data_IF_872950852218
#
_entry.id   IF_872950852218
#
_cell.length_a   1.000
_cell.length_b   1.000
_cell.length_c   1.000
_cell.angle_alpha   90.00
_cell.angle_beta   90.00
_cell.angle_gamma   90.00
#
_symmetry.space_group_name_H-M   'P 1'
#
loop_
_entity.id
_entity.type
_entity.pdbx_description
1 polymer ?
#
# COMPACT_ATOMS: atom_id res chain seq x y z
N UNK A 1 -34.50 -41.41 -16.51
CA UNK A 1 -34.75 -40.04 -16.22
C UNK A 1 -33.82 -39.78 -15.58
N UNK A 2 -34.19 -40.83 -14.03
CA UNK A 2 -33.38 -40.16 -12.97
C UNK A 2 -31.93 -39.98 -13.01
N UNK A 3 -30.89 -40.58 -13.77
CA UNK A 3 -29.37 -40.76 -14.06
C UNK A 3 -29.35 -39.12 -14.58
N UNK A 4 -30.16 -38.61 -15.34
CA UNK A 4 -29.93 -37.60 -16.20
C UNK A 4 -30.39 -36.31 -15.30
N UNK A 5 -31.31 -36.36 -14.67
CA UNK A 5 -31.42 -35.54 -13.37
C UNK A 5 -30.47 -35.10 -12.52
N UNK A 6 -29.39 -36.53 -11.95
CA UNK A 6 -28.69 -36.68 -11.29
C UNK A 6 -27.44 -36.01 -11.85
N UNK A 7 -26.92 -36.16 -12.99
CA UNK A 7 -26.25 -35.25 -14.36
C UNK A 7 -25.97 -33.62 -14.52
N UNK A 8 -27.24 -33.64 -14.43
CA UNK A 8 -27.79 -32.18 -14.23
C UNK A 8 -27.17 -31.42 -13.21
N UNK A 9 -27.83 -32.08 -11.94
CA UNK A 9 -27.53 -31.29 -10.80
C UNK A 9 -26.41 -31.57 -10.14
N UNK A 10 -24.83 -32.47 -10.69
CA UNK A 10 -23.63 -32.31 -10.45
C UNK A 10 -23.37 -31.27 -10.90
N UNK A 11 -23.77 -30.96 -12.42
CA UNK A 11 -23.20 -30.08 -13.18
C UNK A 11 -23.84 -28.78 -13.17
N UNK A 12 -24.78 -28.17 -12.72
CA UNK A 12 -24.91 -27.37 -12.41
C UNK A 12 -24.21 -26.97 -10.55
N UNK A 13 -23.69 -28.07 -9.79
CA UNK A 13 -23.12 -27.51 -8.74
C UNK A 13 -22.15 -27.43 -8.78
N UNK A 14 -20.96 -27.74 -10.09
CA UNK A 14 -19.73 -27.73 -10.27
C UNK A 14 -19.65 -26.32 -10.77
N UNK A 15 -21.09 -25.89 -11.62
CA UNK A 15 -20.69 -24.57 -12.23
C UNK A 15 -21.25 -23.48 -11.16
N UNK A 16 -21.75 -23.44 -9.87
CA UNK A 16 -21.66 -22.55 -8.77
C UNK A 16 -20.65 -22.93 -8.29
N UNK A 17 -19.52 -23.69 -8.16
CA UNK A 17 -18.61 -23.61 -7.10
C UNK A 17 -17.38 -23.09 -8.14
N UNK A 18 -17.76 -22.83 -9.54
CA UNK A 18 -16.39 -22.46 -9.93
C UNK A 18 -16.49 -20.94 -10.23
N UNK A 19 -18.11 -20.21 -10.00
CA UNK A 19 -18.42 -18.62 -10.12
C UNK A 19 -18.06 -18.37 -8.82
N UNK A 20 -18.80 -19.09 -8.04
CA UNK A 20 -17.92 -18.57 -6.56
C UNK A 20 -16.37 -18.53 -6.74
N UNK A 21 -15.88 -19.18 -6.78
CA UNK A 21 -14.30 -19.31 -7.32
C UNK A 21 -14.06 -17.41 -8.04
N UNK A 22 -14.39 -17.30 -9.24
CA UNK A 22 -14.56 -15.86 -9.41
C UNK A 22 -14.97 -14.95 -8.54
N UNK A 23 -15.51 -15.00 -7.72
CA UNK A 23 -16.46 -14.35 -6.97
C UNK A 23 -14.75 -13.60 -5.80
N UNK A 24 -14.45 -14.53 -5.30
CA UNK A 24 -13.26 -14.65 -4.36
C UNK A 24 -11.24 -14.06 -4.98
N UNK A 25 -11.08 -14.42 -6.33
CA UNK A 25 -10.54 -13.61 -7.03
C UNK A 25 -10.03 -11.99 -7.37
N UNK A 26 -8.87 -11.69 -6.77
CA UNK A 26 -8.05 -10.74 -7.14
C UNK A 26 -7.91 -10.29 -8.24
N UNK A 27 -7.39 -8.91 -8.87
CA UNK A 27 -7.55 -8.57 -10.42
C UNK A 27 -6.47 -9.12 -10.92
N UNK A 28 -5.68 -9.41 -10.20
CA UNK A 28 -4.33 -9.83 -11.12
C UNK A 28 -4.63 -11.36 -11.23
N UNK A 29 -5.10 -12.36 -10.13
CA UNK A 29 -5.56 -13.59 -10.70
C UNK A 29 -6.47 -13.82 -11.59
N UNK A 30 -7.62 -12.69 -11.59
CA UNK A 30 -8.64 -13.08 -12.47
C UNK A 30 -8.37 -12.37 -14.04
N UNK A 31 -7.37 -11.60 -14.48
CA UNK A 31 -6.58 -10.95 -15.14
C UNK A 31 -5.86 -12.35 -15.81
N UNK A 32 -4.86 -12.84 -14.75
CA UNK A 32 -4.47 -14.25 -15.53
C UNK A 32 -5.27 -15.20 -15.81
N UNK A 33 -6.04 -16.01 -15.05
CA UNK A 33 -7.42 -16.76 -15.89
C UNK A 33 -7.72 -16.12 -16.52
N UNK A 34 -8.31 -14.92 -17.33
CA UNK A 34 -9.01 -14.80 -18.02
C UNK A 34 -7.95 -14.76 -19.64
N UNK A 35 -6.79 -14.14 -19.36
CA UNK A 35 -5.79 -14.65 -20.50
C UNK A 35 -5.39 -15.96 -20.50
N UNK A 36 -5.30 -17.02 -19.40
CA UNK A 36 -5.52 -18.22 -19.95
C UNK A 36 -6.06 -19.00 -20.51
N UNK A 37 -7.58 -18.55 -20.22
CA UNK A 37 -9.21 -18.74 -20.75
C UNK A 37 -9.26 -18.20 -22.26
N UNK A 38 -8.42 -17.07 -22.60
CA UNK A 38 -8.54 -16.45 -24.08
C UNK A 38 -7.37 -17.39 -25.02
N UNK A 39 -6.96 -18.20 -24.48
CA UNK A 39 -5.36 -18.70 -25.16
C UNK A 39 -6.09 -19.86 -25.50
N UNK A 40 -6.90 -20.39 -24.71
CA UNK A 40 -7.63 -21.87 -25.32
C UNK A 40 -8.99 -21.65 -25.53
N UNK A 41 -9.18 -20.19 -26.00
CA UNK A 41 -10.61 -20.43 -26.21
C UNK A 41 -10.85 -19.13 -27.63
N UNK A 42 -10.86 -19.92 -28.63
CA UNK A 42 -10.97 -18.58 -30.07
C UNK A 42 -12.39 -17.88 -29.89
N UNK A 43 -13.60 -18.19 -28.90
CA UNK A 43 -14.63 -18.12 -28.66
C UNK A 43 -14.28 -16.55 -28.01
N UNK A 44 -13.45 -16.23 -27.47
CA UNK A 44 -12.87 -15.14 -26.50
C UNK A 44 -11.92 -14.22 -27.04
N UNK A 45 -12.50 -12.88 -27.25
CA UNK A 45 -11.91 -11.20 -28.09
C UNK A 45 -11.18 -10.85 -26.55
N UNK A 46 -10.54 -10.34 -25.96
CA UNK A 46 -10.12 -9.19 -25.21
C UNK A 46 -9.92 -7.76 -25.89
N UNK A 47 -11.08 -6.98 -25.51
CA UNK A 47 -10.98 -5.62 -26.17
C UNK A 47 -10.46 -4.74 -25.24
N UNK A 48 -9.09 -4.86 -25.07
CA UNK A 48 -8.77 -3.86 -24.22
C UNK A 48 -9.12 -2.10 -24.05
N UNK A 49 -9.53 -1.66 -25.44
CA UNK A 49 -9.66 -0.03 -25.40
C UNK A 49 -11.10 0.22 -25.24
N UNK A 50 -11.90 -0.40 -24.30
CA UNK A 50 -13.83 0.13 -24.27
C UNK A 50 -13.59 0.56 -22.66
N UNK A 51 -13.60 1.58 -21.91
CA UNK A 51 -13.71 1.53 -20.74
C UNK A 51 -15.29 1.54 -20.61
N UNK A 52 -16.27 0.42 -20.26
CA UNK A 52 -17.68 0.85 -20.37
C UNK A 52 -18.27 1.25 -19.06
N UNK A 53 -18.54 2.29 -19.45
CA UNK A 53 -19.56 3.03 -18.11
C UNK A 53 -20.98 2.83 -18.33
N UNK A 54 -21.70 1.66 -18.70
CA UNK A 54 -23.40 1.43 -18.79
C UNK A 54 -23.08 -0.03 -18.16
N UNK A 55 -24.05 -0.38 -17.22
CA UNK A 55 -25.39 -0.20 -16.95
C UNK A 55 -25.77 -0.31 -15.84
N UNK A 56 -25.80 0.77 -14.85
CA UNK A 56 -26.87 0.62 -13.65
C UNK A 56 -27.62 1.38 -14.19
N UNK A 57 -28.56 1.32 -15.14
CA UNK A 57 -29.80 2.17 -15.66
C UNK A 57 -31.34 1.86 -14.65
N UNK A 58 -30.88 1.80 -13.18
CA UNK A 58 -32.45 1.64 -12.70
C UNK A 58 -31.96 2.53 -11.07
N UNK A 59 -31.56 3.15 -11.09
CA UNK A 59 -32.57 4.19 -9.71
C UNK A 59 -32.39 5.38 -10.20
N UNK A 60 -33.00 6.50 -10.54
CA UNK A 60 -33.08 7.81 -10.99
C UNK A 60 -32.04 8.79 -10.70
N UNK A 61 -31.06 8.72 -11.27
CA UNK A 61 -30.00 9.71 -11.46
C UNK A 61 -29.49 10.37 -12.69
N UNK A 62 -29.91 11.17 -13.25
CA UNK A 62 -29.90 11.90 -14.15
C UNK A 62 -28.59 11.93 -14.51
N UNK A 63 -28.16 11.68 -16.05
CA UNK A 63 -26.88 11.51 -17.28
C UNK A 63 -26.56 13.30 -16.66
N UNK A 64 -25.41 13.55 -16.43
CA UNK A 64 -25.08 14.69 -16.91
C UNK A 64 -23.31 14.37 -17.28
N UNK A 65 -23.14 14.42 -18.68
CA UNK A 65 -21.72 14.62 -19.34
C UNK A 65 -20.52 15.21 -18.74
N UNK A 66 -19.72 14.95 -18.14
CA UNK A 66 -18.39 15.35 -18.03
C UNK A 66 -17.65 16.34 -19.39
N UNK A 67 -18.00 17.84 -18.98
CA UNK A 67 -16.73 18.65 -19.98
C UNK A 67 -15.53 18.55 -18.56
N UNK A 68 -14.94 17.80 -19.29
CA UNK A 68 -13.37 18.09 -18.75
C UNK A 68 -12.48 18.94 -19.39
N UNK A 69 -12.34 20.42 -18.98
CA UNK A 69 -11.10 21.06 -19.39
C UNK A 69 -10.44 20.77 -18.22
N UNK A 70 -9.02 19.65 -18.96
CA UNK A 70 -8.25 19.30 -17.94
C UNK A 70 -7.39 18.38 -18.88
N UNK A 71 -5.68 19.26 -19.01
CA UNK A 71 -4.60 18.97 -19.73
C UNK A 71 -4.52 17.28 -19.93
N UNK A 72 -4.89 16.99 -21.39
CA UNK A 72 -4.57 15.40 -21.86
C UNK A 72 -3.33 15.30 -21.49
N UNK A 73 -2.38 14.59 -20.50
CA UNK A 73 -1.60 13.64 -20.37
C UNK A 73 -1.73 12.85 -21.39
N UNK A 74 -0.72 12.67 -22.54
CA UNK A 74 -0.61 11.69 -23.45
C UNK A 74 -0.51 10.19 -22.86
N UNK A 75 -0.97 9.34 -23.86
CA UNK A 75 -0.80 8.22 -23.29
C UNK A 75 0.63 7.87 -23.49
N UNK A 76 1.63 8.32 -24.54
CA UNK A 76 2.78 8.33 -23.99
C UNK A 76 3.82 9.03 -23.18
N UNK A 77 2.81 9.46 -22.42
CA UNK A 77 3.66 10.37 -21.16
C UNK A 77 3.33 9.13 -19.52
N UNK A 78 1.88 8.36 -19.89
CA UNK A 78 1.83 7.94 -19.08
C UNK A 78 2.77 6.04 -19.08
N UNK A 79 2.71 5.98 -20.57
CA UNK A 79 3.79 4.85 -20.59
C UNK A 79 5.27 5.23 -20.67
N UNK A 80 5.13 6.14 -20.73
CA UNK A 80 7.46 6.51 -19.81
C UNK A 80 6.96 6.63 -18.40
N UNK A 81 5.98 7.15 -17.56
CA UNK A 81 6.11 7.13 -16.03
C UNK A 81 6.08 5.54 -15.55
N UNK A 82 5.80 4.47 -16.61
CA UNK A 82 5.32 3.15 -16.37
C UNK A 82 6.91 2.27 -16.75
N UNK A 83 7.58 2.66 -17.45
CA UNK A 83 8.74 2.55 -18.81
C UNK A 83 10.18 2.91 -17.43
N UNK A 84 10.39 3.90 -16.60
CA UNK A 84 11.17 4.13 -15.53
C UNK A 84 11.43 2.82 -14.59
N UNK A 85 12.32 2.08 -15.18
CA UNK A 85 12.92 0.94 -14.05
C UNK A 85 13.66 1.72 -13.37
N UNK A 86 12.78 2.46 -11.88
CA UNK A 86 14.27 3.17 -11.33
C UNK A 86 15.02 1.88 -10.39
N UNK A 87 16.04 1.72 -11.03
CA UNK A 87 17.43 0.72 -10.88
C UNK A 87 17.07 0.76 -8.90
N UNK A 88 17.20 -0.45 -8.62
CA UNK A 88 17.73 -0.68 -6.89
C UNK A 88 18.46 0.28 -6.64
N UNK A 89 18.91 0.84 -5.44
CA UNK A 89 19.64 1.11 -4.77
C UNK A 89 20.92 0.10 -4.66
N UNK A 90 20.73 -1.30 -4.44
CA UNK A 90 21.97 -2.36 -4.55
C UNK A 90 21.77 -2.67 -5.85
N UNK A 91 21.08 -2.74 -6.95
CA UNK A 91 21.83 -2.91 -8.59
C UNK A 91 22.96 -1.52 -8.90
N UNK A 92 22.53 -0.24 -8.44
CA UNK A 92 23.42 0.74 -8.48
C UNK A 92 24.99 0.67 -8.05
N UNK A 93 24.34 -0.01 -6.67
CA UNK A 93 25.56 0.32 -6.20
C UNK A 93 26.44 -1.18 -6.52
N UNK A 94 25.84 -2.07 -7.05
CA UNK A 94 26.97 -3.32 -7.42
C UNK A 94 26.96 -3.06 -9.12
N UNK A 95 26.70 -2.56 -9.94
CA UNK A 95 27.04 -1.77 -11.03
C UNK A 95 28.24 -1.08 -10.62
N UNK A 96 28.21 -0.69 -10.24
CA UNK A 96 29.91 0.33 -9.32
C UNK A 96 30.52 -0.15 -8.99
N UNK A 97 30.66 -1.50 -8.05
CA UNK A 97 31.20 -2.44 -7.46
C UNK A 97 32.01 -2.97 -8.96
N UNK A 98 31.22 -3.43 -9.94
CA UNK A 98 31.80 -4.33 -10.61
C UNK A 98 32.58 -3.78 -11.77
N UNK A 99 32.48 -2.02 -11.93
CA UNK A 99 33.62 -1.03 -12.69
C UNK A 99 34.69 -1.21 -11.79
N UNK A 100 34.57 -0.94 -10.73
CA UNK A 100 36.22 -1.17 -9.84
C UNK A 100 37.04 -2.05 -10.56
N UNK A 101 38.49 -1.97 -10.06
CA UNK A 101 39.43 -3.22 -10.21
C UNK A 101 39.66 -3.55 -8.98
N UNK A 102 38.92 -4.53 -8.89
CA UNK A 102 38.90 -5.61 -7.70
C UNK A 102 39.09 -6.55 -8.11
N UNK A 103 39.74 -7.91 -6.91
CA UNK A 103 39.97 -8.93 -7.07
C UNK A 103 38.33 -9.93 -6.84
N UNK A 104 38.81 -11.05 -7.56
CA UNK A 104 37.49 -11.84 -7.11
C UNK A 104 36.71 -12.19 -5.60
N UNK A 105 37.70 -12.31 -4.76
CA UNK A 105 37.39 -12.22 -3.51
C UNK A 105 36.98 -10.77 -2.77
N UNK A 106 37.31 -9.73 -3.09
CA UNK A 106 37.12 -8.15 -2.88
C UNK A 106 35.77 -8.32 -3.18
N UNK A 107 35.71 -8.90 -4.48
CA UNK A 107 34.08 -8.16 -5.14
C UNK A 107 33.24 -9.27 -4.50
N UNK A 108 33.16 -10.62 -4.33
CA UNK A 108 32.41 -11.40 -2.94
C UNK A 108 32.19 -10.46 -1.72
N UNK A 109 33.02 -10.14 -1.11
CA UNK A 109 32.88 -9.27 -0.11
C UNK A 109 31.72 -8.30 -0.34
N UNK A 110 32.32 -7.58 -1.36
CA UNK A 110 31.25 -5.75 -1.46
C UNK A 110 30.11 -6.49 -2.00
N UNK A 111 29.84 -7.35 -2.60
CA UNK A 111 28.50 -8.05 -2.73
C UNK A 111 27.41 -8.15 -1.26
N UNK A 112 28.31 -9.10 -0.62
CA UNK A 112 27.63 -9.17 0.80
C UNK A 112 27.62 -7.87 1.54
N UNK A 113 28.35 -6.84 1.50
CA UNK A 113 28.11 -5.88 1.98
C UNK A 113 27.31 -4.92 1.42
N UNK A 114 27.05 -4.82 0.20
CA UNK A 114 25.66 -3.91 -0.51
C UNK A 114 24.32 -4.75 -0.39
N UNK A 115 24.14 -6.21 0.00
CA UNK A 115 23.23 -7.27 0.22
C UNK A 115 22.66 -6.75 1.99
N UNK A 116 23.83 -6.34 2.66
CA UNK A 116 23.64 -6.01 4.25
C UNK A 116 23.27 -4.88 4.48
N UNK A 117 22.99 -4.08 2.71
CA UNK A 117 22.52 -2.61 3.36
C UNK A 117 20.84 -2.42 3.19
N UNK A 118 20.17 -1.57 4.08
CA UNK A 118 18.86 -1.24 3.81
C UNK A 118 18.77 -0.48 2.83
N UNK A 119 16.91 0.17 2.53
CA UNK A 119 16.66 1.04 1.75
C UNK A 119 17.06 2.49 2.18
N UNK A 120 18.06 2.55 3.08
CA UNK A 120 18.54 3.87 3.42
C UNK A 120 20.01 4.01 3.30
N UNK A 121 20.42 3.30 2.83
CA UNK A 121 21.89 2.83 2.52
C UNK A 121 22.62 2.62 3.80
N UNK A 122 21.78 2.17 5.10
CA UNK A 122 22.37 2.05 6.14
C UNK A 122 22.72 0.46 6.74
N UNK A 123 23.87 -0.37 7.36
CA UNK A 123 23.96 -1.24 7.50
C UNK A 123 22.86 -1.95 8.81
N UNK A 124 22.63 -3.12 8.41
CA UNK A 124 21.38 -3.70 8.91
C UNK A 124 21.88 -4.21 10.12
N UNK A 125 22.77 -5.45 10.24
CA UNK A 125 24.31 -5.87 11.09
C UNK A 125 25.58 -5.14 10.63
N UNK A 126 26.14 -5.54 11.74
CA UNK A 126 27.41 -4.84 11.42
C UNK A 126 28.13 -6.00 11.02
N UNK A 127 29.16 -4.83 9.58
CA UNK A 127 29.60 -5.80 8.87
C UNK A 127 31.14 -6.45 8.99
N UNK A 128 31.79 -6.64 10.36
CA UNK A 128 32.37 -7.04 10.80
C UNK A 128 31.78 -8.76 11.40
N UNK A 129 30.63 -8.94 12.02
CA UNK A 129 30.50 -10.08 12.09
C UNK A 129 29.79 -10.72 11.17
N UNK A 130 29.73 -10.23 10.04
CA UNK A 130 29.55 -11.25 8.48
C UNK A 130 30.85 -12.31 7.89
N UNK A 131 31.77 -11.59 8.76
CA UNK A 131 32.87 -12.70 8.10
C UNK A 131 34.10 -12.84 8.99
N UNK A 132 35.55 -13.89 8.47
CA UNK A 132 36.00 -14.46 9.52
C UNK A 132 36.89 -13.40 10.00
N UNK A 133 37.37 -13.30 10.87
CA UNK A 133 38.71 -12.95 12.09
C UNK A 133 39.33 -11.89 10.76
N UNK A 134 39.86 -13.06 10.30
CA UNK A 134 40.89 -13.21 9.07
C UNK A 134 41.12 -12.00 7.81
N UNK A 135 39.35 -11.89 7.56
CA UNK A 135 39.00 -10.96 6.64
C UNK A 135 38.90 -9.21 6.97
N UNK A 136 38.48 -9.46 8.17
CA UNK A 136 38.45 -7.87 8.78
C UNK A 136 39.57 -6.68 8.28
N UNK A 137 40.37 -6.82 7.69
CA UNK A 137 41.48 -6.10 7.36
C UNK A 137 40.29 -5.48 5.88
N UNK A 138 40.86 -6.89 5.04
CA UNK A 138 39.85 -6.74 3.28
C UNK A 138 38.27 -5.92 3.60
N UNK A 139 37.57 -6.31 4.48
CA UNK A 139 36.33 -5.60 4.81
C UNK A 139 36.69 -4.06 4.96
N UNK A 140 37.42 -4.05 6.19
CA UNK A 140 37.37 -2.05 5.95
C UNK A 140 37.67 -1.42 4.72
N UNK A 141 38.77 -2.34 3.87
CA UNK A 141 39.22 -1.60 2.52
C UNK A 141 38.25 -1.24 1.85
N UNK A 142 36.98 -2.29 1.75
CA UNK A 142 36.02 -2.73 0.49
C UNK A 142 34.73 -1.37 1.29
N UNK A 143 34.51 -1.37 2.50
CA UNK A 143 33.46 -0.40 2.88
C UNK A 143 34.27 1.05 2.59
N UNK A 144 35.31 1.13 2.85
CA UNK A 144 36.26 2.62 2.52
C UNK A 144 35.98 3.08 0.86
N UNK A 145 35.75 1.48 -0.02
CA UNK A 145 35.88 1.99 -1.61
C UNK A 145 34.16 2.24 -1.30
N UNK A 146 32.94 1.55 -0.61
CA UNK A 146 31.95 1.83 -1.23
C UNK A 146 31.34 2.69 -0.98
N UNK A 147 31.86 3.43 0.41
CA UNK A 147 31.58 4.39 1.12
C UNK A 147 31.93 5.91 0.15
N UNK A 148 32.77 5.63 -0.82
CA UNK A 148 32.96 6.87 -1.97
C UNK A 148 32.04 6.69 -3.32
N UNK A 149 31.34 5.60 -3.28
CA UNK A 149 30.08 5.64 -4.31
C UNK A 149 29.16 6.68 -4.17
N UNK A 150 28.59 6.99 -5.61
CA UNK A 150 27.33 7.28 -5.50
C UNK A 150 25.96 6.84 -5.23
N UNK A 151 25.28 7.16 -4.26
CA UNK A 151 24.79 8.43 -3.63
C UNK A 151 26.17 8.35 -2.22
N UNK A 152 26.80 9.94 -1.89
CA UNK A 152 27.75 9.77 -0.62
C UNK A 152 26.62 9.39 0.57
N UNK A 153 27.52 8.95 1.76
CA UNK A 153 27.16 8.66 2.82
C UNK A 153 26.20 7.41 2.67
N UNK A 154 26.42 6.24 2.34
CA UNK A 154 25.44 5.11 2.18
C UNK A 154 26.87 3.67 2.94
N UNK A 155 26.73 2.64 3.65
CA UNK A 155 27.79 2.26 4.28
C UNK A 155 28.27 2.39 5.18
N UNK A 156 26.91 2.85 6.26
CA UNK A 156 27.79 3.63 7.42
C UNK A 156 26.23 2.82 8.29
N UNK A 157 26.31 2.94 9.81
CA UNK A 157 25.61 2.73 10.79
C UNK A 157 24.42 3.38 11.04
N UNK A 158 24.81 4.60 11.06
CA UNK A 158 23.49 5.58 11.47
C UNK A 158 23.64 7.29 10.86
N UNK A 159 22.61 7.82 10.51
CA UNK A 159 22.32 9.09 9.74
C UNK A 159 23.08 9.76 10.47
N UNK A 160 23.93 9.95 11.73
CA UNK A 160 24.85 10.99 12.17
C UNK A 160 26.28 10.56 11.03
N UNK A 161 26.70 9.51 11.09
CA UNK A 161 28.09 9.32 10.21
C UNK A 161 27.64 9.19 8.88
N UNK A 162 26.31 9.04 8.19
CA UNK A 162 26.42 10.02 6.82
C UNK A 162 26.69 10.84 7.16
N UNK A 163 25.89 11.94 7.38
CA UNK A 163 26.12 13.14 7.27
C UNK A 163 27.29 13.48 7.55
N UNK A 164 28.47 12.96 8.94
CA UNK A 164 29.88 13.07 9.09
C UNK A 164 30.53 12.41 7.85
N UNK A 165 30.08 11.23 7.05
CA UNK A 165 31.01 10.92 5.82
C UNK A 165 30.77 12.11 4.66
N UNK A 166 29.56 12.76 4.57
CA UNK A 166 29.19 13.48 3.53
C UNK A 166 29.92 14.88 3.53
N UNK A 167 29.93 15.57 4.85
CA UNK A 167 30.45 16.78 5.21
C UNK A 167 32.14 16.35 5.19
N UNK A 168 33.36 15.64 5.06
CA UNK A 168 34.68 14.70 4.82
C UNK A 168 34.23 15.11 3.45
N UNK A 169 33.60 14.24 2.52
CA UNK A 169 33.63 14.49 1.60
C UNK A 169 33.65 16.10 0.77
N UNK A 170 32.70 16.51 1.33
CA UNK A 170 32.49 17.86 0.81
C UNK A 170 33.93 19.15 1.52
N UNK A 171 35.02 18.44 1.78
CA UNK A 171 35.66 19.24 2.73
C UNK A 171 35.17 20.60 3.98
N UNK A 172 34.14 20.39 4.27
CA UNK A 172 33.41 21.33 5.55
C UNK A 172 34.78 21.43 6.20
N UNK A 173 34.34 23.06 7.11
CA UNK A 173 35.02 23.07 8.36
C UNK A 173 35.11 21.79 9.54
N UNK A 174 36.20 21.71 9.74
CA UNK A 174 36.21 21.00 11.35
C UNK A 174 35.40 21.27 12.31
N UNK A 175 34.90 22.37 12.38
CA UNK A 175 33.37 22.43 13.66
C UNK A 175 32.59 22.08 13.26
N UNK A 176 32.06 22.07 11.49
CA UNK A 176 30.19 21.18 11.38
C UNK A 176 30.62 19.75 11.55
N UNK A 177 31.89 19.17 11.49
CA UNK A 177 32.06 17.58 12.16
C UNK A 177 32.19 17.35 13.22
N UNK A 178 32.60 18.37 14.42
CA UNK A 178 32.41 18.54 15.82
C UNK A 178 30.80 18.72 16.08
N UNK A 179 30.17 19.21 15.53
CA UNK A 179 28.70 19.61 15.64
C UNK A 179 27.93 18.64 15.58
N UNK A 180 28.36 17.77 14.63
CA UNK A 180 27.25 16.40 14.05
C UNK A 180 27.86 15.41 15.05
N UNK A 181 29.12 15.11 15.45
CA UNK A 181 29.66 14.25 16.46
C UNK A 181 28.51 14.54 17.79
N UNK A 182 28.42 14.98 17.93
CA UNK A 182 27.22 15.71 19.52
C UNK A 182 25.89 15.88 19.18
N UNK A 183 25.77 15.73 17.85
CA UNK A 183 24.25 15.83 17.89
C UNK A 183 23.31 15.36 18.52
N UNK A 184 23.41 14.41 19.15
CA UNK A 184 22.84 13.43 20.43
C UNK A 184 22.74 14.86 21.29
N UNK A 185 22.77 15.74 21.55
CA UNK A 185 22.57 16.56 22.72
C UNK A 185 21.90 18.19 22.12
N UNK A 186 21.89 17.93 20.86
CA UNK A 186 21.46 18.92 19.97
C UNK A 186 19.83 19.30 20.66
N UNK A 187 19.24 17.78 21.22
CA UNK A 187 17.69 17.33 21.01
C UNK A 187 17.03 18.38 22.46
N UNK A 188 18.47 18.49 23.13
CA UNK A 188 18.23 19.03 24.80
C UNK A 188 18.64 20.53 24.94
N UNK A 189 19.91 21.00 24.21
CA UNK A 189 20.29 22.48 24.66
C UNK A 189 20.98 23.49 23.50
N UNK A 190 20.32 23.77 22.98
CA UNK A 190 21.72 24.72 21.73
C UNK A 190 23.18 25.36 22.49
N UNK A 191 22.01 26.13 24.09
CA UNK A 191 23.33 26.74 24.38
C UNK A 191 24.29 25.63 25.21
N UNK A 192 23.96 24.79 25.76
CA UNK A 192 25.10 23.42 25.87
C UNK A 192 26.20 23.28 24.99
N UNK A 193 25.66 23.05 23.95
CA UNK A 193 26.74 22.69 22.59
C UNK A 193 27.51 24.38 23.09
N UNK A 194 27.12 25.04 22.03
CA UNK A 194 27.75 26.35 22.17
C UNK A 194 29.10 26.24 23.28
N UNK A 195 28.82 26.43 24.67
CA UNK A 195 29.15 26.46 25.66
C UNK A 195 30.63 25.31 25.63
N UNK A 196 30.21 24.16 25.68
CA UNK A 196 30.84 22.79 25.54
C UNK A 196 31.77 23.30 24.10
N UNK A 197 31.56 23.58 23.00
CA UNK A 197 32.40 23.47 21.87
C UNK A 197 33.50 24.99 22.15
N UNK A 198 33.17 25.97 22.72
CA UNK A 198 33.63 27.27 22.66
C UNK A 198 33.25 27.79 20.85
N UNK A 199 32.58 27.65 20.04
CA UNK A 199 31.94 28.41 19.18
C UNK A 199 31.49 29.57 19.40
N UNK A 200 31.40 30.84 18.28
CA UNK A 200 30.97 32.11 18.82
C UNK A 200 29.32 31.67 17.94
N UNK A 201 28.33 32.14 18.31
CA UNK A 201 27.00 32.58 18.17
C UNK A 201 27.13 32.48 16.62
N UNK A 202 27.50 33.42 15.92
CA UNK A 202 27.80 34.10 14.11
C UNK A 202 28.03 32.72 13.63
N UNK A 203 29.42 31.83 13.85
CA UNK A 203 29.80 30.85 13.29
C UNK A 203 28.79 29.62 13.62
N UNK A 204 28.22 29.32 14.73
CA UNK A 204 27.59 28.42 14.84
C UNK A 204 26.00 28.48 13.86
N UNK A 205 25.51 29.30 13.48
CA UNK A 205 24.82 29.53 12.51
C UNK A 205 24.57 29.31 11.51
N UNK A 206 26.06 29.65 10.79
CA UNK A 206 26.28 29.69 9.48
C UNK A 206 26.82 27.97 9.32
N UNK A 207 27.35 27.58 9.80
CA UNK A 207 27.70 25.76 10.31
C UNK A 207 26.17 24.96 10.20
N UNK A 208 24.68 25.59 10.84
CA UNK A 208 23.79 24.94 10.53
C UNK A 208 22.98 25.37 9.33
N UNK A 209 22.80 26.48 8.92
CA UNK A 209 22.73 26.91 7.61
C UNK A 209 23.38 26.09 6.48
N UNK A 210 24.94 25.67 6.83
CA UNK A 210 25.75 24.94 5.65
C UNK A 210 25.66 23.43 5.82
N UNK A 211 24.94 23.27 7.22
CA UNK A 211 24.59 21.42 7.19
C UNK A 211 23.23 21.25 6.36
N UNK A 212 22.68 22.61 6.43
CA UNK A 212 20.91 22.37 5.47
C UNK A 212 21.06 22.41 4.39
N UNK A 213 21.97 23.28 3.55
CA UNK A 213 22.35 23.20 2.48
C UNK A 213 23.06 22.29 1.37
N UNK A 214 23.80 21.76 2.32
CA UNK A 214 25.00 20.83 1.33
C UNK A 214 24.66 19.53 2.13
N UNK A 215 24.25 19.17 3.04
CA UNK A 215 24.18 17.54 3.85
C UNK A 215 22.56 16.88 3.54
N UNK A 216 22.58 15.95 2.66
CA UNK A 216 20.90 15.01 2.75
C UNK A 216 21.07 14.41 3.89
N UNK A 217 20.02 14.52 4.54
CA UNK A 217 19.90 13.08 5.59
C UNK A 217 19.58 11.72 4.98
N UNK A 218 18.84 11.35 3.70
CA UNK A 218 18.60 10.50 3.23
C UNK A 218 18.93 10.59 1.88
N UNK A 219 20.48 10.00 1.21
CA UNK A 219 20.97 10.33 0.14
C UNK A 219 20.32 8.98 -1.00
N UNK A 220 19.69 8.26 -0.37
CA UNK A 220 18.93 7.20 -1.27
C UNK A 220 18.07 7.62 -1.59
N UNK A 221 17.23 8.61 -2.02
CA UNK A 221 15.85 9.26 -1.82
C UNK A 221 15.12 9.28 -3.59
N UNK A 222 16.31 9.10 -4.14
CA UNK A 222 16.11 9.16 -5.62
C UNK A 222 16.10 7.54 -5.84
N UNK A 223 16.77 6.46 -5.20
CA UNK A 223 16.57 5.20 -5.50
C UNK A 223 15.27 4.35 -5.01
N UNK A 224 14.17 4.95 -5.39
CA UNK A 224 13.34 4.04 -4.98
C UNK A 224 13.21 2.41 -5.48
N UNK A 225 13.09 1.49 -4.50
CA UNK A 225 12.95 0.34 -4.82
C UNK A 225 11.96 0.00 -5.65
N UNK A 226 11.87 -1.04 -6.49
CA UNK A 226 10.56 -1.08 -7.54
C UNK A 226 9.64 -1.85 -6.32
N UNK A 227 9.51 -2.59 -5.69
CA UNK A 227 9.31 -3.33 -4.60
C UNK A 227 8.84 -2.52 -3.43
N UNK A 228 9.64 -1.01 -2.93
CA UNK A 228 9.29 0.00 -2.22
C UNK A 228 8.50 0.95 -2.78
N UNK A 229 7.39 0.37 -4.01
CA UNK A 229 6.37 0.98 -3.92
C UNK A 229 5.17 1.12 -2.85
N UNK A 230 5.33 2.11 -1.85
CA UNK A 230 3.94 2.18 -0.74
C UNK A 230 2.80 1.48 -1.50
N UNK A 231 2.37 0.70 -1.39
CA UNK A 231 1.94 -0.79 -2.11
C UNK A 231 0.51 0.19 -2.83
N UNK A 232 0.25 0.45 -4.29
CA UNK A 232 -0.26 1.21 -4.88
C UNK A 232 -1.60 -0.04 -4.88
N UNK A 233 -2.85 0.05 -3.96
CA UNK A 233 -3.66 -0.95 -3.72
C UNK A 233 -4.64 0.00 -4.99
N UNK A 234 -5.12 -0.55 -6.40
CA UNK A 234 -5.84 -0.16 -7.53
C UNK A 234 -7.70 -0.76 -6.68
N UNK A 235 -8.40 0.04 -6.33
CA UNK A 235 -9.17 -0.15 -5.89
C UNK A 235 -10.51 -0.53 -7.40
N UNK A 236 -11.18 -1.92 -6.67
CA UNK A 236 -12.39 -2.04 -7.23
C UNK A 236 -13.68 -1.39 -7.25
N UNK A 237 -13.86 -0.73 -5.82
CA UNK A 237 -14.90 -0.08 -6.04
C UNK A 237 -14.19 1.46 -5.42
N UNK A 238 -14.79 2.46 -6.47
CA UNK A 238 -14.70 4.17 -6.24
C UNK A 238 -16.27 4.70 -5.61
N UNK A 239 -16.49 5.21 -4.49
CA UNK A 239 -17.15 6.36 -4.09
C UNK A 239 -16.35 7.77 -4.30
N UNK A 240 -17.05 8.61 -5.41
CA UNK A 240 -16.68 9.75 -5.81
C UNK A 240 -17.66 10.87 -4.96
N UNK A 241 -17.48 11.96 -4.59
CA UNK A 241 -18.36 13.22 -4.06
C UNK A 241 -18.31 14.57 -4.49
N UNK A 242 -19.66 14.53 -5.60
CA UNK A 242 -19.83 15.34 -6.11
C UNK A 242 -21.01 16.35 -5.47
N UNK A 243 -20.31 17.88 -4.49
CA UNK A 243 -21.61 18.83 -4.47
C UNK A 243 -22.60 17.88 -3.35
N UNK A 244 -22.44 16.72 -2.38
CA UNK A 244 -22.87 15.79 -1.50
C UNK A 244 -23.90 14.55 -2.27
N UNK A 245 -23.96 14.67 -3.65
CA UNK A 245 -23.85 13.75 -4.17
C UNK A 245 -23.24 12.96 -4.59
N UNK A 246 -22.87 11.46 -3.99
CA UNK A 246 -22.05 10.55 -4.14
C UNK A 246 -22.39 9.73 -5.88
N UNK A 247 -21.53 9.27 -6.67
CA UNK A 247 -21.46 8.77 -7.56
C UNK A 247 -20.53 7.09 -7.19
N UNK A 248 -20.96 5.98 -7.17
CA UNK A 248 -19.89 4.68 -7.26
C UNK A 248 -19.87 4.28 -8.64
N UNK A 249 -18.52 4.17 -8.71
CA UNK A 249 -18.08 3.73 -9.93
C UNK A 249 -17.35 2.61 -9.49
N UNK A 250 -17.59 1.04 -10.46
CA UNK A 250 -16.89 0.31 -10.17
C UNK A 250 -16.11 0.11 -11.34
N UNK A 251 -14.50 -0.42 -10.76
CA UNK A 251 -13.54 -0.94 -11.86
C UNK A 251 -14.34 -2.25 -12.52
N UNK A 252 -15.11 -2.10 -13.56
CA UNK A 252 -14.93 -3.43 -14.41
C UNK A 252 -13.73 -4.18 -15.14
N UNK A 253 -14.02 -5.28 -15.33
CA UNK A 253 -12.30 -6.03 -15.76
C UNK A 253 -12.86 -5.99 -17.02
N UNK A 254 -12.68 -5.49 -18.06
CA UNK A 254 -12.76 -4.75 -19.72
C UNK A 254 -12.16 -5.68 -20.27
N UNK A 255 -12.40 -6.82 -20.12
CA UNK A 255 -12.15 -7.96 -20.77
C UNK A 255 -13.05 -8.95 -21.90
N UNK A 256 -14.24 -8.69 -21.71
CA UNK A 256 -14.97 -9.44 -22.87
C UNK A 256 -16.49 -8.25 -23.34
N UNK A 257 -16.47 -7.98 -24.39
CA UNK A 257 -17.38 -6.93 -24.96
C UNK A 257 -17.66 -7.78 -26.70
N UNK A 258 -16.58 -8.36 -26.80
CA UNK A 258 -17.32 -8.79 -28.50
C UNK A 258 -17.89 -10.37 -28.05
N UNK A 259 -19.37 -9.78 -28.75
CA UNK A 259 -19.84 -11.17 -28.42
C UNK A 259 -19.50 -12.48 -29.01
N UNK A 260 -19.74 -13.73 -28.58
CA UNK A 260 -19.02 -14.48 -29.05
C UNK A 260 -19.27 -14.98 -30.52
N UNK A 261 -17.78 -15.04 -31.36
CA UNK A 261 -17.90 -15.27 -32.65
C UNK A 261 -18.91 -16.56 -32.84
N UNK A 262 -19.84 -16.38 -33.57
CA UNK A 262 -20.38 -17.21 -34.30
C UNK A 262 -20.35 -18.80 -34.22
N UNK A 263 -18.63 -18.13 -35.04
CA UNK A 263 -17.90 -19.20 -36.08
C UNK A 263 -17.07 -20.68 -35.23
N UNK A 264 -17.32 -20.60 -33.93
CA UNK A 264 -16.80 -21.92 -33.83
C UNK A 264 -17.40 -22.95 -33.59
N UNK A 265 -17.21 -24.40 -34.28
CA UNK A 265 -17.89 -25.73 -34.49
C UNK A 265 -18.05 -26.52 -33.24
N UNK A 266 -17.49 -26.06 -32.09
CA UNK A 266 -17.05 -26.73 -30.71
C UNK A 266 -18.27 -25.77 -29.52
N UNK A 267 -19.27 -26.75 -29.38
CA UNK A 267 -20.37 -26.20 -28.60
C UNK A 267 -19.77 -26.21 -27.13
N UNK A 268 -18.42 -26.82 -26.54
CA UNK A 268 -18.38 -26.84 -25.26
C UNK A 268 -17.38 -25.56 -24.88
N UNK A 269 -16.52 -25.42 -26.25
CA UNK A 269 -15.86 -24.16 -25.68
C UNK A 269 -16.57 -22.73 -25.48
N UNK A 270 -17.96 -23.11 -26.32
CA UNK A 270 -18.93 -22.05 -26.29
C UNK A 270 -19.74 -21.72 -24.94
N UNK A 271 -20.00 -23.18 -24.11
CA UNK A 271 -20.47 -23.05 -23.15
C UNK A 271 -19.53 -22.68 -21.66
N UNK A 272 -18.27 -22.98 -22.31
CA UNK A 272 -17.41 -22.22 -21.20
C UNK A 272 -16.99 -20.65 -21.28
N UNK A 273 -16.96 -20.32 -22.49
CA UNK A 273 -17.06 -18.73 -22.77
C UNK A 273 -18.41 -18.21 -22.21
N UNK A 274 -19.42 -18.73 -22.53
CA UNK A 274 -20.89 -18.01 -21.78
C UNK A 274 -20.87 -17.86 -20.67
N UNK A 275 -20.60 -19.39 -19.87
CA UNK A 275 -20.53 -18.71 -18.38
C UNK A 275 -19.38 -18.35 -18.11
N UNK A 276 -17.92 -17.95 -18.55
CA UNK A 276 -17.03 -17.19 -18.30
C UNK A 276 -17.40 -15.92 -17.75
N UNK A 277 -18.12 -15.09 -19.36
CA UNK A 277 -18.90 -13.69 -19.40
C UNK A 277 -19.64 -14.01 -18.20
N UNK A 278 -20.75 -14.76 -18.28
CA UNK A 278 -22.24 -14.75 -17.05
C UNK A 278 -21.71 -14.60 -15.71
N UNK A 279 -20.70 -15.57 -15.21
CA UNK A 279 -19.85 -15.41 -13.87
C UNK A 279 -19.04 -14.40 -13.83
N UNK A 280 -18.08 -13.68 -15.00
CA UNK A 280 -18.27 -11.69 -14.60
C UNK A 280 -19.08 -10.82 -14.41
N UNK A 281 -20.04 -11.05 -14.93
CA UNK A 281 -20.85 -9.93 -15.11
C UNK A 281 -21.91 -10.42 -13.51
N UNK A 282 -21.89 -11.20 -13.06
CA UNK A 282 -22.83 -11.64 -11.86
C UNK A 282 -21.79 -11.29 -11.10
N UNK A 283 -20.65 -11.08 -10.71
CA UNK A 283 -19.46 -10.44 -10.07
C UNK A 283 -19.84 -9.05 -9.90
N UNK A 284 -19.23 -8.68 -11.14
CA UNK A 284 -19.62 -7.07 -11.48
C UNK A 284 -21.02 -6.51 -10.75
N UNK A 285 -22.22 -6.94 -10.98
CA UNK A 285 -23.33 -6.88 -10.30
C UNK A 285 -23.21 -7.05 -8.92
N UNK A 286 -22.79 -8.01 -8.31
CA UNK A 286 -22.77 -8.18 -6.59
C UNK A 286 -21.65 -7.20 -6.24
N UNK A 287 -20.35 -6.64 -6.64
CA UNK A 287 -19.92 -5.64 -6.23
C UNK A 287 -20.62 -4.57 -6.38
N UNK A 288 -21.25 -4.30 -7.15
CA UNK A 288 -22.53 -3.41 -7.57
C UNK A 288 -23.61 -2.95 -5.98
N UNK A 289 -23.91 -3.92 -6.10
CA UNK A 289 -24.81 -4.08 -5.01
C UNK A 289 -24.49 -4.34 -3.69
N UNK A 290 -22.95 -4.50 -3.14
CA UNK A 290 -22.22 -3.84 -2.16
C UNK A 290 -21.91 -2.62 -2.33
N UNK A 291 -21.58 -1.99 -3.35
CA UNK A 291 -21.30 -0.61 -3.11
C UNK A 291 -22.79 0.31 -2.67
N UNK A 292 -23.29 0.29 -3.47
CA UNK A 292 -24.54 0.81 -2.78
C UNK A 292 -25.09 0.22 -1.96
N UNK A 293 -24.93 -1.09 -1.60
CA UNK A 293 -25.54 -0.74 0.12
C UNK A 293 -24.63 -0.22 1.48
N UNK A 294 -22.82 -0.19 1.23
CA UNK A 294 -22.03 0.60 1.83
C UNK A 294 -22.63 1.61 1.89
N UNK A 295 -22.90 2.32 0.87
CA UNK A 295 -23.57 3.76 0.50
C UNK A 295 -24.32 4.33 1.32
N UNK A 296 -25.14 3.16 1.24
CA UNK A 296 -26.81 3.66 2.30
C UNK A 296 -26.88 3.20 3.80
N UNK A 297 -25.70 2.35 3.92
CA UNK A 297 -25.70 2.26 5.77
C UNK A 297 -24.96 3.13 6.04
N UNK A 298 -23.72 3.38 5.53
CA UNK A 298 -22.41 4.17 5.83
C UNK A 298 -22.12 5.52 5.40
N UNK A 299 -23.34 6.15 5.10
CA UNK A 299 -23.54 7.52 4.66
C UNK A 299 -22.60 8.69 5.51
N UNK A 300 -23.09 8.70 6.91
CA UNK A 300 -22.49 9.61 7.73
C UNK A 300 -20.94 9.26 7.82
N UNK A 301 -20.25 8.14 7.35
CA UNK A 301 -19.02 7.60 7.44
C UNK A 301 -18.35 8.13 6.03
N UNK A 302 -19.23 8.46 4.85
CA UNK A 302 -18.39 8.83 3.95
C UNK A 302 -18.36 10.23 3.68
N UNK A 303 -19.42 10.88 4.25
CA UNK A 303 -19.59 11.99 4.48
C UNK A 303 -18.58 13.30 5.93
N UNK A 304 -18.46 12.47 7.06
CA UNK A 304 -17.65 12.68 8.10
C UNK A 304 -16.02 11.99 8.25
N UNK A 305 -16.11 11.33 7.77
CA UNK A 305 -14.96 10.21 7.71
C UNK A 305 -14.79 8.91 8.91
N UNK A 306 -13.81 8.41 9.30
CA UNK A 306 -13.71 6.97 10.19
C UNK A 306 -14.66 7.92 11.57
N UNK A 307 -14.65 8.92 11.98
CA UNK A 307 -15.29 9.08 13.38
C UNK A 307 -16.84 8.45 13.07
N UNK A 308 -17.35 8.69 12.20
CA UNK A 308 -18.42 8.59 11.92
C UNK A 308 -19.21 6.94 11.62
N UNK A 309 -17.89 6.38 11.31
CA UNK A 309 -17.58 4.47 10.72
C UNK A 309 -18.69 3.92 12.17
N UNK A 310 -19.82 3.68 11.56
CA UNK A 310 -20.98 3.10 12.57
C UNK A 310 -20.66 1.33 12.19
N UNK A 311 -20.72 0.28 13.48
CA UNK A 311 -20.39 -0.91 12.93
C UNK A 311 -21.40 -1.33 12.21
N UNK A 312 -21.31 -2.94 11.30
CA UNK A 312 -22.21 -3.32 9.95
C UNK A 312 -21.53 -4.95 9.99
N UNK A 313 -23.25 -5.37 10.18
CA UNK A 313 -22.93 -7.18 9.93
C UNK A 313 -23.19 -7.51 8.41
N UNK A 314 -22.49 -8.56 8.48
CA UNK A 314 -22.90 -9.16 7.15
C UNK A 314 -24.45 -9.61 7.14
N UNK A 315 -25.11 -9.97 8.08
CA UNK A 315 -26.24 -9.95 7.99
C UNK A 315 -27.55 -9.54 7.24
N UNK A 316 -27.14 -7.54 7.49
CA UNK A 316 -27.85 -6.60 6.83
C UNK A 316 -27.33 -6.70 6.22
N UNK A 317 -26.27 -6.66 5.55
CA UNK A 317 -25.86 -7.08 3.94
C UNK A 317 -26.19 -7.78 3.30
N UNK A 318 -26.85 -8.79 3.71
CA UNK A 318 -27.23 -10.11 2.73
C UNK A 318 -28.23 -10.24 2.98
N UNK A 319 -29.43 -9.58 3.81
CA UNK A 319 -30.85 -9.57 3.96
C UNK A 319 -31.01 -8.12 2.71
N UNK A 320 -30.40 -7.39 2.72
CA UNK A 320 -30.46 -5.88 1.64
C UNK A 320 -30.05 -6.73 0.20
N UNK A 321 -28.89 -7.47 0.03
CA UNK A 321 -29.03 -7.94 -1.53
C UNK A 321 -29.41 -8.55 -1.52
N UNK A 322 -29.96 -9.73 -1.15
CA UNK A 322 -30.75 -11.09 -0.88
C UNK A 322 -29.68 -11.63 -1.47
N UNK A 323 -28.27 -12.17 -0.73
CA UNK A 323 -27.52 -13.00 -1.53
C UNK A 323 -26.80 -13.62 -0.30
N UNK A 324 -26.53 -14.79 0.05
CA UNK A 324 -25.95 -15.49 1.33
C UNK A 324 -24.58 -14.38 1.80
N UNK A 325 -24.08 -14.68 3.02
CA UNK A 325 -23.46 -14.35 4.07
C UNK A 325 -22.47 -14.58 3.33
N UNK A 326 -22.15 -16.59 2.68
CA UNK A 326 -20.94 -16.92 2.12
C UNK A 326 -20.70 -15.89 1.16
N UNK A 327 -21.47 -15.93 0.23
CA UNK A 327 -21.40 -15.14 -1.25
C UNK A 327 -20.69 -14.00 -0.84
N UNK A 328 -20.91 -13.41 0.16
CA UNK A 328 -20.71 -11.61 0.54
C UNK A 328 -19.59 -11.81 0.74
N UNK A 329 -18.79 -12.32 1.70
CA UNK A 329 -17.61 -12.81 2.87
C UNK A 329 -16.94 -12.83 1.93
N UNK A 330 -16.90 -13.60 0.55
CA UNK A 330 -15.90 -14.55 -0.47
C UNK A 330 -15.89 -12.87 -1.46
N UNK A 331 -17.21 -12.41 -1.82
CA UNK A 331 -16.70 -11.43 -2.40
C UNK A 331 -15.75 -9.83 -2.38
N UNK A 332 -16.39 -9.98 -1.10
CA UNK A 332 -15.28 -8.96 -0.71
C UNK A 332 -13.91 -9.14 0.18
N UNK A 333 -13.79 -10.18 0.12
CA UNK A 333 -12.10 -10.85 0.85
C UNK A 333 -11.29 -10.20 0.74
N UNK A 334 -10.86 -9.56 -0.43
CA UNK A 334 -9.27 -9.19 -1.41
C UNK A 334 -9.78 -7.89 -2.05
N UNK A 335 -11.09 -7.34 -1.74
CA UNK A 335 -11.54 -5.86 -2.17
C UNK A 335 -11.62 -4.49 -1.66
N UNK A 336 -11.16 -3.48 -2.29
CA UNK A 336 -10.88 -2.57 -1.95
C UNK A 336 -11.97 -0.93 -2.38
N UNK A 337 -12.53 -0.37 -1.54
CA UNK A 337 -13.23 0.56 -1.72
C UNK A 337 -12.01 1.56 -1.71
N UNK A 338 -12.06 2.73 -2.76
CA UNK A 338 -11.79 4.31 -2.23
C UNK A 338 -12.48 5.10 -2.01
N UNK A 339 -12.48 5.93 -1.31
CA UNK A 339 -13.07 7.12 -0.87
C UNK A 339 -12.12 8.45 -0.71
N UNK A 340 -13.05 9.56 -0.42
CA UNK A 340 -12.30 10.70 0.18
C UNK A 340 -11.64 10.49 1.24
N UNK A 341 -11.67 9.59 2.01
CA UNK A 341 -11.62 9.24 3.04
C UNK A 341 -9.61 8.23 2.83
N UNK A 342 -9.42 8.18 2.18
CA UNK A 342 -8.38 7.05 1.30
C UNK A 342 -8.83 5.58 0.94
N UNK A 343 -8.46 4.72 0.66
CA UNK A 343 -8.56 3.44 0.02
C UNK A 343 -8.78 2.31 1.08
N UNK A 344 -9.47 1.73 1.42
CA UNK A 344 -10.03 0.67 2.54
C UNK A 344 -10.35 -0.77 1.99
N UNK A 345 -9.78 -1.41 2.82
CA UNK A 345 -10.31 -2.97 2.49
C UNK A 345 -12.12 -3.15 2.71
N UNK A 346 -12.68 -3.78 1.98
CA UNK A 346 -14.19 -3.69 2.28
C UNK A 346 -14.36 -4.57 3.68
N UNK A 347 -13.69 -5.56 3.90
CA UNK A 347 -14.00 -6.87 4.81
C UNK A 347 -13.79 -5.62 5.83
N UNK A 348 -13.20 -4.59 6.20
CA UNK A 348 -12.37 -4.19 7.45
C UNK A 348 -13.99 -3.25 7.89
N UNK A 349 -14.72 -3.16 7.02
CA UNK A 349 -15.62 -1.99 7.15
C UNK A 349 -16.96 -3.16 7.89
N UNK A 350 -16.90 -4.66 8.22
CA UNK A 350 -17.97 -5.40 8.01
C UNK A 350 -16.99 -5.78 9.87
N UNK A 351 -16.59 -4.73 10.56
CA UNK A 351 -16.07 -5.11 11.89
C UNK A 351 -17.22 -5.75 12.77
N UNK A 352 -16.91 -5.90 14.14
CA UNK A 352 -17.89 -6.30 15.39
C UNK A 352 -17.75 -4.45 16.31
N UNK A 353 -18.53 -4.84 16.65
CA UNK A 353 -18.93 -3.59 17.72
C UNK A 353 -17.38 -2.96 18.82
N UNK A 354 -17.13 -1.78 18.70
CA UNK A 354 -15.73 -1.73 19.05
C UNK A 354 -16.12 -0.86 20.99
N UNK A 355 -17.36 -1.09 21.63
CA UNK A 355 -17.36 -0.44 22.94
C UNK A 355 -18.87 -1.30 23.53
N UNK A 356 -19.02 -0.47 24.68
CA UNK A 356 -20.16 -1.12 25.24
C UNK A 356 -21.49 -0.93 24.72
N UNK A 357 -22.41 -1.50 24.62
CA UNK A 357 -24.28 -1.54 24.57
C UNK A 357 -24.55 -0.35 23.42
N UNK A 358 -23.90 0.64 22.94
CA UNK A 358 -23.98 1.34 21.85
C UNK A 358 -23.49 1.29 20.95
N UNK A 359 -24.14 1.38 20.05
CA UNK A 359 -23.54 0.33 18.38
C UNK A 359 -23.31 1.35 17.82
N UNK A 360 -22.60 2.51 18.47
CA UNK A 360 -22.06 3.81 17.69
C UNK A 360 -20.70 3.27 17.11
N UNK A 361 -19.73 2.99 17.72
CA UNK A 361 -18.49 2.90 17.28
C UNK A 361 -17.98 1.80 16.47
N UNK A 362 -16.97 1.37 15.58
CA UNK A 362 -16.43 0.12 15.04
C UNK A 362 -15.34 0.00 15.29
N UNK A 363 -14.74 -1.19 15.60
CA UNK A 363 -13.72 -1.73 15.85
C UNK A 363 -12.44 -0.92 14.76
N UNK A 364 -12.91 -0.44 13.60
CA UNK A 364 -11.78 0.24 12.64
C UNK A 364 -11.58 1.61 13.28
N UNK A 365 -12.69 2.31 13.91
CA UNK A 365 -12.95 3.85 14.59
C UNK A 365 -12.43 4.03 15.04
N UNK A 366 -11.99 2.76 16.36
CA UNK A 366 -11.03 2.92 17.50
C UNK A 366 -9.83 2.83 17.42
N UNK A 367 -9.48 1.70 16.19
CA UNK A 367 -8.23 1.26 16.32
C UNK A 367 -7.37 3.00 15.43
N UNK A 368 -8.22 3.98 14.54
CA UNK A 368 -7.81 4.47 13.43
C UNK A 368 -7.85 6.09 15.48
N UNK A 369 -8.95 5.89 15.36
CA UNK A 369 -8.30 6.92 16.94
C UNK A 369 -7.45 6.78 18.09
N UNK A 370 -7.28 5.52 18.26
CA UNK A 370 -5.76 5.17 18.50
C UNK A 370 -4.27 5.35 18.39
N UNK A 371 -4.98 5.30 17.04
CA UNK A 371 -3.54 5.37 16.30
C UNK A 371 -3.04 7.32 16.06
N UNK A 372 -4.28 8.02 16.10
CA UNK A 372 -3.83 9.13 16.33
C UNK A 372 -3.62 9.78 17.42
N UNK A 373 -4.38 9.26 18.20
CA UNK A 373 -3.27 9.90 20.32
C UNK A 373 -2.08 9.07 20.02
N UNK A 374 -1.22 7.97 19.67
CA UNK A 374 0.04 7.46 19.88
C UNK A 374 1.10 7.98 18.41
N UNK A 375 0.03 9.36 17.62
CA UNK A 375 0.94 9.66 17.03
C UNK A 375 1.38 11.11 17.27
N UNK A 376 0.20 11.70 18.33
CA UNK A 376 1.07 12.87 19.24
C UNK A 376 1.72 12.55 20.32
N UNK A 377 1.54 11.46 20.37
CA UNK A 377 2.76 10.41 21.60
C UNK A 377 2.89 9.52 21.97
N UNK A 378 3.84 9.00 21.33
CA UNK A 378 4.32 7.88 21.08
C UNK A 378 4.46 7.31 22.65
N UNK A 379 4.93 7.68 23.89
CA UNK A 379 4.98 7.10 24.99
C UNK A 379 3.20 7.03 25.71
N UNK A 380 2.41 7.18 25.63
CA UNK A 380 1.03 7.38 26.11
C UNK A 380 0.60 6.14 26.59
N UNK A 381 0.56 6.07 27.93
CA UNK A 381 0.26 4.95 28.53
C UNK A 381 -1.32 4.22 28.05
N UNK A 382 -1.42 2.82 27.93
CA UNK A 382 -2.94 2.23 28.01
C UNK A 382 -3.38 2.56 28.82
N UNK A 383 -3.63 2.92 29.86
CA UNK A 383 -4.41 3.18 30.71
C UNK A 383 -5.31 4.57 30.40
N UNK A 384 -4.05 6.13 29.81
CA UNK A 384 -4.11 7.45 29.50
C UNK A 384 -5.34 6.90 27.94
N UNK A 385 -4.59 6.48 27.13
CA UNK A 385 -5.68 5.56 26.25
C UNK A 385 -6.67 5.65 26.07
N UNK A 386 -7.20 4.40 27.04
CA UNK A 386 -8.63 3.95 27.79
C UNK A 386 -9.65 5.13 28.50
N UNK A 387 -8.61 6.11 29.38
CA UNK A 387 -9.66 7.14 29.91
C UNK A 387 -9.63 8.28 28.86
N UNK A 388 -9.59 8.83 27.91
CA UNK A 388 -9.84 9.67 27.01
C UNK A 388 -10.94 9.09 26.07
N UNK A 389 -10.62 7.69 26.19
CA UNK A 389 -11.47 7.14 24.88
C UNK A 389 -13.02 7.02 25.50
N UNK A 390 -13.05 6.87 27.09
CA UNK A 390 -13.88 6.79 27.52
C UNK A 390 -14.61 8.39 27.86
N UNK A 391 -13.57 9.29 27.52
CA UNK A 391 -14.55 10.63 27.81
C UNK A 391 -15.07 11.13 26.87
N UNK A 392 -14.57 10.45 25.27
CA UNK A 392 -15.30 10.59 23.93
C UNK A 392 -16.37 9.44 24.04
N UNK A 393 -16.60 8.78 25.14
CA UNK A 393 -18.42 8.09 25.11
C UNK A 393 -18.11 6.62 24.74
N UNK A 394 -16.69 6.40 24.71
CA UNK A 394 -15.92 4.94 23.75
C UNK A 394 -15.24 4.21 25.42
N UNK A 395 -16.14 3.10 25.76
CA UNK A 395 -15.82 2.52 27.10
C UNK A 395 -15.14 1.15 26.67
N UNK A 396 -13.87 1.13 26.55
CA UNK A 396 -12.97 0.27 26.40
C UNK A 396 -11.92 0.12 27.63
N UNK A 397 -11.89 -1.42 27.56
CA UNK A 397 -10.86 -1.97 28.57
C UNK A 397 -9.26 -1.73 28.20
N UNK A 398 -8.59 -1.52 29.29
CA UNK A 398 -7.08 -1.44 29.02
C UNK A 398 -6.36 -2.37 28.37
N UNK A 399 -6.74 -3.48 28.52
CA UNK A 399 -6.62 -5.09 27.82
C UNK A 399 -7.25 -4.97 25.98
N UNK A 400 -7.91 -3.98 26.33
CA UNK A 400 -8.91 -3.89 24.61
C UNK A 400 -7.81 -3.15 23.98
N UNK A 401 -7.10 -2.08 24.34
CA UNK A 401 -6.56 -0.91 23.91
C UNK A 401 -5.07 -1.21 23.65
N UNK A 402 -4.55 -2.39 24.61
CA UNK A 402 -2.95 -3.24 24.18
C UNK A 402 -3.58 -3.97 23.05
N UNK A 403 -4.12 -4.76 22.82
CA UNK A 403 -4.53 -5.31 21.99
C UNK A 403 -4.62 -4.85 20.29
N UNK A 404 -5.17 -3.91 20.35
CA UNK A 404 -5.51 -2.64 19.24
C UNK A 404 -4.40 -2.10 19.05
N UNK A 405 -3.50 -1.75 19.55
CA UNK A 405 -2.04 -1.26 20.04
C UNK A 405 -1.03 -2.56 18.98
N UNK A 406 -1.22 -3.50 19.58
CA UNK A 406 -0.12 -4.25 18.85
C UNK A 406 -0.71 -4.90 17.69
N UNK A 407 -1.98 -5.29 17.06
CA UNK A 407 -2.96 -5.09 16.03
C UNK A 407 -1.57 -4.17 15.22
N UNK A 408 -2.26 -2.83 15.52
CA UNK A 408 -1.66 -1.31 14.56
C UNK A 408 -0.18 -1.69 14.52
N UNK A 409 0.42 -2.41 15.41
CA UNK A 409 1.74 -2.34 15.23
C UNK A 409 2.34 -3.13 13.79
N UNK A 410 1.76 -4.48 13.45
CA UNK A 410 1.32 -5.54 13.16
C UNK A 410 1.38 -5.17 11.82
N UNK A 411 -0.02 -4.32 11.76
CA UNK A 411 -0.26 -3.97 10.38
C UNK A 411 0.24 -2.77 9.47
N UNK A 412 1.24 -2.25 9.92
CA UNK A 412 1.90 -1.54 9.02
C UNK A 412 1.89 -1.78 7.53
N UNK A 413 1.12 -0.86 6.81
CA UNK A 413 1.37 -1.71 5.54
C UNK A 413 -0.35 -1.51 5.23
N UNK A 414 -1.54 -1.73 5.85
CA UNK A 414 -2.78 -1.46 5.56
C UNK A 414 -2.99 0.17 5.40
N UNK A 415 -3.10 0.47 4.52
CA UNK A 415 -3.14 1.81 4.22
C UNK A 415 -4.62 2.52 5.09
N UNK A 416 -4.71 3.04 5.89
CA UNK A 416 -5.50 3.96 6.20
C UNK A 416 -5.09 5.19 6.38
N UNK A 417 -4.81 6.01 5.19
CA UNK A 417 -4.47 7.56 4.74
C UNK A 417 -5.77 7.78 4.54
N UNK A 418 -6.34 8.81 6.05
CA UNK A 418 -6.72 9.83 6.29
C UNK A 418 -6.04 10.84 6.39
N UNK A 419 -5.94 11.83 4.83
CA UNK A 419 -5.32 12.98 5.29
C UNK A 419 -5.79 13.50 6.13
#
# INVERSE_FOLDING_TARGET
MIKQKLKLSQNLNSIQIQSIKILSLNKKELTKLILEESENNECLEIDSNKIFFETLKTYKFKKIFYKEDDIIKSQYDIALEKTKTNTSLKEHLLLQLRIQRINEDELKIGEILINNLNNKGFHIINPYDLFKKEEKEKVKKIIELIQKFDPIGICVPNIIESLILQAKHHKLETNIIKILEKAELLEKTQEKLKKELKIRNKEFNTALEIIRQKLNPNPTLEFKDPNDTNFYVDPDILIINHNNKFEIKIKEVNIFKKELKRTTENPQKQKKAKWLIESLRYRDEILAKIGIAIYTLQKEFLRRGFKSLRPMNLSILSEKISVSKSTISRAIKNKYLKCEWGTILIKELFSSVGGAKTNEFSKLSIKITVNKLLEVNKKMSDKAISAILKSKGISISRRTVNKYRNELKSEKGRIYYGT
#
